data_IF_707777122208
#
_entry.id   IF_707777122208
#
_cell.length_a   1.000
_cell.length_b   1.000
_cell.length_c   1.000
_cell.angle_alpha   90.00
_cell.angle_beta   90.00
_cell.angle_gamma   90.00
#
_symmetry.space_group_name_H-M   'P 1'
#
loop_
_entity.id
_entity.type
_entity.pdbx_description
1 polymer ?
#
# COMPACT_ATOMS: atom_id res chain seq x y z
N UNK A 1 -17.14 -9.24 -21.77
CA UNK A 1 -16.80 -8.16 -19.96
C UNK A 1 -17.93 -9.23 -18.91
N UNK A 2 -17.95 -9.62 -17.59
CA UNK A 2 -19.14 -10.15 -16.94
C UNK A 2 -19.79 -9.68 -16.41
N UNK A 3 -21.13 -9.84 -16.00
CA UNK A 3 -21.92 -9.41 -15.55
C UNK A 3 -21.39 -8.74 -13.95
N UNK A 4 -19.98 -9.18 -13.47
CA UNK A 4 -19.96 -9.03 -12.39
C UNK A 4 -18.62 -8.15 -12.05
N UNK A 5 -17.84 -7.28 -12.92
CA UNK A 5 -17.08 -6.38 -13.20
C UNK A 5 -18.17 -5.35 -13.34
N UNK A 6 -19.46 -5.49 -14.24
CA UNK A 6 -20.40 -4.12 -14.66
C UNK A 6 -20.90 -4.08 -13.46
N UNK A 7 -21.51 -4.90 -12.12
CA UNK A 7 -22.28 -4.58 -10.88
C UNK A 7 -21.01 -3.87 -10.08
N UNK A 8 -19.42 -4.11 -9.72
CA UNK A 8 -19.11 -3.72 -9.50
C UNK A 8 -18.65 -1.81 -9.55
N UNK A 9 -18.69 -1.82 -10.93
CA UNK A 9 -17.97 -0.51 -11.51
C UNK A 9 -19.39 0.49 -10.82
N UNK A 10 -20.54 0.06 -11.30
CA UNK A 10 -21.74 0.67 -11.03
C UNK A 10 -21.58 1.40 -9.43
N UNK A 11 -21.03 0.14 -8.34
CA UNK A 11 -21.35 0.39 -7.66
C UNK A 11 -20.19 1.50 -6.81
N UNK A 12 -19.41 1.20 -7.44
CA UNK A 12 -17.95 2.80 -7.35
C UNK A 12 -18.01 3.75 -7.68
N UNK A 13 -19.19 3.96 -8.85
CA UNK A 13 -19.71 5.55 -9.29
C UNK A 13 -20.69 5.47 -8.16
N UNK A 14 -21.77 5.04 -8.21
CA UNK A 14 -22.95 5.05 -7.15
C UNK A 14 -22.15 5.63 -5.77
N UNK A 15 -21.22 4.66 -4.84
CA UNK A 15 -21.01 5.30 -3.43
C UNK A 15 -20.00 5.85 -3.52
N UNK A 16 -19.23 5.81 -4.70
CA UNK A 16 -17.80 7.02 -4.73
C UNK A 16 -17.29 5.98 -4.29
N UNK A 17 -16.44 4.84 -4.26
CA UNK A 17 -15.41 4.11 -4.16
C UNK A 17 -14.47 4.34 -4.50
N UNK A 18 -13.15 3.96 -3.97
CA UNK A 18 -11.85 4.63 -4.08
C UNK A 18 -11.25 3.47 -4.77
N UNK A 19 -10.01 3.76 -6.08
CA UNK A 19 -9.39 2.62 -6.21
C UNK A 19 -9.36 2.42 -7.93
N UNK A 20 -8.41 1.89 -8.50
CA UNK A 20 -8.51 1.33 -10.03
C UNK A 20 -8.49 -0.19 -9.84
N UNK A 21 -7.98 -0.97 -9.39
CA UNK A 21 -8.06 -2.09 -8.88
C UNK A 21 -9.32 -2.80 -8.47
N UNK A 22 -9.45 -2.25 -7.31
CA UNK A 22 -10.31 -3.00 -5.79
C UNK A 22 -11.51 -1.73 -5.50
N UNK A 23 -12.98 -2.01 -4.97
CA UNK A 23 -13.26 -0.95 -4.13
C UNK A 23 -13.72 -0.63 -3.70
N UNK A 24 -12.43 0.21 -2.95
CA UNK A 24 -12.58 0.85 -1.28
C UNK A 24 -13.36 1.52 -1.24
N UNK A 25 -13.96 1.17 0.33
CA UNK A 25 -14.48 2.51 0.85
C UNK A 25 -13.73 3.16 1.28
N UNK A 26 -13.60 4.40 1.26
CA UNK A 26 -12.87 5.10 2.43
C UNK A 26 -13.29 6.41 2.45
N UNK A 27 -13.13 6.75 4.03
CA UNK A 27 -13.55 7.59 4.78
C UNK A 27 -12.58 8.33 5.66
N UNK A 28 -11.26 8.06 5.51
CA UNK A 28 -10.12 8.92 6.20
C UNK A 28 -9.72 10.04 5.18
N UNK A 29 -9.09 10.87 6.05
CA UNK A 29 -8.19 12.31 5.65
C UNK A 29 -6.79 11.93 4.91
N UNK A 30 -6.28 12.68 4.88
CA UNK A 30 -4.72 12.84 4.39
C UNK A 30 -3.93 12.64 5.31
N UNK A 31 -4.37 13.31 6.56
CA UNK A 31 -3.22 12.98 7.49
C UNK A 31 -3.20 11.41 8.16
N UNK A 32 -4.22 10.92 8.15
CA UNK A 32 -5.00 9.15 8.57
C UNK A 32 -3.50 8.42 7.41
N UNK A 33 -3.57 8.64 6.21
CA UNK A 33 -2.41 8.15 5.55
C UNK A 33 -0.92 8.38 5.42
N UNK A 34 -0.94 9.73 5.61
CA UNK A 34 0.48 9.86 6.20
C UNK A 34 1.12 9.28 7.27
N UNK A 35 0.16 8.68 8.62
CA UNK A 35 0.31 8.50 9.56
C UNK A 35 0.86 7.44 9.46
N UNK A 36 0.30 6.14 8.30
CA UNK A 36 0.15 4.64 8.24
C UNK A 36 1.73 5.29 7.39
N UNK A 37 2.10 5.61 6.27
CA UNK A 37 3.07 5.62 5.94
C UNK A 37 4.48 5.66 7.03
N UNK A 38 4.21 6.61 7.81
CA UNK A 38 5.51 6.98 8.51
C UNK A 38 5.84 6.27 9.48
N UNK A 39 4.52 5.68 10.24
CA UNK A 39 4.30 4.76 11.45
C UNK A 39 5.04 3.08 11.31
N UNK A 40 5.85 2.97 10.13
CA UNK A 40 6.12 1.85 10.02
C UNK A 40 7.30 1.01 11.07
N UNK A 41 7.22 -0.40 11.40
CA UNK A 41 8.11 -0.84 12.04
C UNK A 41 9.29 -0.86 11.20
N UNK A 42 10.64 -0.71 12.15
CA UNK A 42 12.06 -0.16 12.15
C UNK A 42 12.64 -1.43 10.87
N UNK A 43 11.70 -2.90 10.79
CA UNK A 43 12.24 -3.59 9.73
C UNK A 43 11.74 -3.44 8.45
N UNK A 44 10.45 -3.06 8.32
CA UNK A 44 10.10 -2.73 7.08
C UNK A 44 10.78 -1.18 6.83
N UNK A 45 10.98 -0.24 7.31
CA UNK A 45 12.23 0.80 7.42
C UNK A 45 13.09 0.33 6.60
N UNK A 46 14.01 -0.59 7.12
CA UNK A 46 15.19 -0.97 6.55
C UNK A 46 15.45 -1.59 5.20
N UNK A 47 14.11 -2.50 5.25
CA UNK A 47 13.86 -2.67 3.82
C UNK A 47 13.67 -1.88 2.93
N UNK A 48 12.96 -0.62 2.98
CA UNK A 48 12.86 0.62 2.10
C UNK A 48 14.25 1.13 1.58
N UNK A 49 15.01 1.45 2.82
CA UNK A 49 15.65 2.03 2.57
C UNK A 49 16.70 1.14 1.81
N UNK A 50 17.12 -0.55 1.90
CA UNK A 50 17.78 -1.16 1.09
C UNK A 50 17.07 -0.73 -0.71
N UNK A 51 15.89 -1.09 -0.18
CA UNK A 51 15.81 -0.79 -2.36
C UNK A 51 15.99 0.53 -2.61
N UNK A 52 15.77 1.70 -2.19
CA UNK A 52 15.87 2.61 -2.44
C UNK A 52 17.65 3.08 -2.58
N UNK A 53 18.14 2.02 -1.91
CA UNK A 53 19.74 2.15 -1.97
C UNK A 53 19.91 3.34 -0.79
N UNK A 54 19.34 3.41 0.37
CA UNK A 54 19.41 4.76 1.10
C UNK A 54 20.21 3.77 1.97
N UNK A 55 21.59 4.91 2.68
CA UNK A 55 22.72 4.36 3.52
C UNK A 55 22.68 5.57 4.89
N UNK A 56 21.81 5.65 5.22
CA UNK A 56 21.29 6.85 6.21
C UNK A 56 21.57 6.05 7.69
N UNK A 57 22.27 6.89 8.41
CA UNK A 57 21.65 6.69 10.06
C UNK A 57 20.31 6.42 10.38
N UNK A 58 20.21 5.69 11.34
CA UNK A 58 18.76 5.67 11.96
C UNK A 58 18.28 7.08 12.36
N UNK A 59 18.57 7.88 12.46
CA UNK A 59 18.23 8.97 12.88
C UNK A 59 18.00 10.00 11.75
N UNK A 60 18.42 9.81 10.97
CA UNK A 60 17.71 10.21 9.44
C UNK A 60 17.36 9.45 8.69
N UNK A 61 16.25 7.86 9.15
CA UNK A 61 16.12 7.29 8.41
C UNK A 61 14.72 8.13 7.80
N UNK A 62 13.98 8.04 9.15
CA UNK A 62 12.37 8.56 8.54
C UNK A 62 12.40 10.12 8.23
N UNK A 63 13.58 10.44 8.28
CA UNK A 63 13.44 12.16 7.49
C UNK A 63 13.43 11.74 5.55
N UNK A 64 14.66 10.61 5.72
CA UNK A 64 14.55 10.13 4.47
C UNK A 64 13.70 8.99 3.61
N UNK A 65 12.68 8.69 4.93
CA UNK A 65 11.67 8.25 4.37
C UNK A 65 10.52 9.07 3.96
N UNK A 66 10.28 10.70 4.05
CA UNK A 66 9.62 11.56 3.79
C UNK A 66 10.20 12.17 2.29
N UNK A 67 11.21 12.26 2.63
CA UNK A 67 12.05 13.20 1.32
C UNK A 67 12.54 12.27 0.31
N UNK A 68 12.78 11.21 0.19
CA UNK A 68 13.37 10.08 -0.43
C UNK A 68 12.57 8.74 -1.26
N UNK A 69 12.32 8.29 -0.06
CA UNK A 69 11.52 7.01 0.14
C UNK A 69 9.94 7.16 -0.88
N UNK A 70 8.98 7.89 -0.09
CA UNK A 70 7.81 8.32 -0.53
C UNK A 70 8.14 9.05 -1.71
N UNK A 71 8.46 9.81 -1.96
CA UNK A 71 8.61 10.35 -3.58
C UNK A 71 9.28 9.24 -4.79
N UNK A 72 10.22 8.37 -4.22
CA UNK A 72 10.51 7.00 -5.19
C UNK A 72 9.60 6.01 -5.07
N UNK A 73 8.44 5.72 -4.39
CA UNK A 73 7.45 5.06 -4.33
C UNK A 73 6.40 5.58 -5.21
N UNK A 74 5.96 6.66 -5.23
CA UNK A 74 4.89 6.78 -6.29
C UNK A 74 5.36 7.41 -7.28
N UNK A 75 6.80 7.22 -7.61
CA UNK A 75 7.51 7.02 -8.81
C UNK A 75 7.37 5.83 -9.62
N UNK A 76 7.38 4.85 -8.72
CA UNK A 76 7.58 3.13 -8.76
C UNK A 76 6.61 2.98 -9.35
N UNK A 77 5.43 3.51 -8.84
CA UNK A 77 3.86 3.57 -8.68
C UNK A 77 2.94 4.25 -10.43
N UNK A 78 3.86 5.22 -10.63
CA UNK A 78 3.65 5.88 -11.68
C UNK A 78 2.27 6.66 -11.59
N UNK A 79 2.29 7.30 -10.35
CA UNK A 79 1.82 8.48 -9.73
C UNK A 79 2.21 9.76 -10.41
N UNK A 80 0.95 10.42 -10.33
CA UNK A 80 1.59 11.90 -11.37
C UNK A 80 2.09 12.97 -10.25
N UNK A 81 2.40 13.83 -10.66
CA UNK A 81 3.71 14.87 -9.99
C UNK A 81 2.78 15.54 -8.96
N UNK A 82 1.22 15.35 -8.51
CA UNK A 82 1.23 16.06 -7.97
C UNK A 82 0.20 15.47 -7.11
N UNK A 83 1.02 13.82 -6.45
CA UNK A 83 0.67 13.01 -5.83
C UNK A 83 -0.21 13.53 -4.19
N UNK A 84 -0.76 12.78 -3.54
CA UNK A 84 -1.02 13.49 -2.39
C UNK A 84 -0.34 11.97 -1.28
N UNK A 85 -0.46 12.01 0.18
CA UNK A 85 -0.39 10.88 1.01
C UNK A 85 -1.42 9.52 0.57
N UNK A 86 -2.47 10.36 0.53
CA UNK A 86 -3.60 9.57 0.16
C UNK A 86 -3.73 8.20 -1.31
N UNK A 87 -3.28 8.89 -2.20
CA UNK A 87 -2.97 8.35 -3.68
C UNK A 87 -2.25 7.51 -3.56
N UNK A 88 -0.76 7.60 -2.90
CA UNK A 88 0.65 7.37 -2.50
C UNK A 88 0.14 5.56 -2.18
N UNK A 89 -0.82 5.98 -0.54
CA UNK A 89 -1.11 4.63 0.60
C UNK A 89 -2.00 3.88 -0.65
N UNK A 90 -3.27 4.24 -0.65
CA UNK A 90 -3.74 3.47 -1.82
C UNK A 90 -3.24 3.01 -2.83
N UNK A 91 -2.47 4.11 -4.11
CA UNK A 91 -2.30 3.08 -4.80
C UNK A 91 -1.05 1.52 -4.38
N UNK A 92 -0.34 2.24 -3.34
CA UNK A 92 0.42 0.86 -2.82
C UNK A 92 -0.14 -0.29 -1.94
N UNK A 93 -1.41 0.38 -1.80
CA UNK A 93 -2.27 -0.72 -1.07
C UNK A 93 -3.04 -1.81 -2.36
N UNK A 94 -3.14 -1.14 -3.18
CA UNK A 94 -3.87 -1.81 -4.43
C UNK A 94 -2.94 -2.91 -5.08
N UNK A 95 -1.85 -2.25 -5.22
CA UNK A 95 -0.95 -2.81 -5.53
C UNK A 95 0.01 -4.30 -4.82
N UNK A 96 -0.13 -4.10 -3.61
CA UNK A 96 0.13 -4.98 -3.26
C UNK A 96 -1.01 -6.26 -2.62
N UNK A 97 -2.30 -5.37 -2.34
CA UNK A 97 -3.35 -6.53 -2.66
C UNK A 97 -3.29 -7.47 -3.96
N UNK A 98 -3.04 -7.05 -5.26
CA UNK A 98 -2.90 -7.82 -6.46
C UNK A 98 -1.89 -8.74 -6.27
N UNK A 99 -1.02 -8.10 -5.56
CA UNK A 99 0.45 -9.13 -5.35
C UNK A 99 0.22 -10.49 -4.62
N UNK A 100 -0.66 -10.02 -3.86
CA UNK A 100 -1.26 -11.23 -2.54
C UNK A 100 -1.97 -11.88 -3.23
N UNK A 101 -2.64 -11.39 -4.47
CA UNK A 101 -4.17 -12.03 -4.81
C UNK A 101 -5.09 -11.66 -3.83
N UNK A 102 -5.45 -10.92 -3.50
CA UNK A 102 -6.97 -10.27 -2.63
C UNK A 102 -7.91 -10.40 -3.96
N UNK A 103 -8.78 -11.05 -3.63
CA UNK A 103 -10.13 -11.20 -4.43
C UNK A 103 -10.43 -9.55 -4.99
N UNK A 104 -10.89 -9.66 -5.68
CA UNK A 104 -11.16 -7.76 -6.29
C UNK A 104 -12.96 -8.12 -6.55
N UNK A 105 -13.70 -9.36 -6.35
CA UNK A 105 -14.98 -9.04 -6.54
C UNK A 105 -15.53 -8.47 -4.78
N UNK A 106 -15.15 -7.88 -4.06
CA UNK A 106 -15.56 -7.61 -2.51
C UNK A 106 -15.17 -5.70 -2.37
N UNK A 107 -16.49 -5.27 -1.32
CA UNK A 107 -16.09 -3.82 -1.32
C UNK A 107 -15.10 -4.11 -0.15
N UNK A 108 -14.46 -3.09 -0.03
CA UNK A 108 -13.38 -3.13 0.92
C UNK A 108 -13.03 -2.17 1.79
N UNK A 109 -13.33 -2.29 3.04
CA UNK A 109 -12.76 -0.56 3.76
C UNK A 109 -10.46 -0.62 3.76
N UNK A 110 -10.13 0.34 3.65
CA UNK A 110 -9.13 0.40 3.78
C UNK A 110 -8.27 -0.42 4.83
N UNK A 111 -9.05 -0.60 5.97
CA UNK A 111 -8.32 -1.73 7.39
C UNK A 111 -8.93 -3.16 6.77
N UNK A 112 -10.27 -3.16 6.35
CA UNK A 112 -10.68 -4.75 5.76
C UNK A 112 -9.60 -5.43 4.85
N UNK A 113 -9.01 -4.11 3.52
CA UNK A 113 -8.16 -4.77 2.71
C UNK A 113 -6.59 -4.76 3.07
N UNK A 114 -6.29 -4.38 4.29
CA UNK A 114 -4.71 -4.53 5.05
C UNK A 114 -5.00 -5.32 5.61
N UNK A 115 -6.05 -5.78 6.33
CA UNK A 115 -6.10 -7.14 6.88
C UNK A 115 -6.08 -8.61 6.02
N UNK A 116 -6.74 -8.20 5.20
CA UNK A 116 -6.53 -9.46 3.95
C UNK A 116 -4.56 -10.12 3.53
N UNK A 117 -4.70 -8.32 3.93
CA UNK A 117 -3.03 -8.64 3.03
C UNK A 117 -1.92 -8.95 3.74
N UNK A 118 -1.99 -8.71 5.24
CA UNK A 118 -1.47 -9.50 5.97
C UNK A 118 -1.64 -10.53 6.05
N UNK A 119 -2.87 -11.14 6.05
CA UNK A 119 -3.20 -12.65 6.03
C UNK A 119 -2.32 -13.47 5.12
N UNK A 120 -2.23 -12.97 3.98
CA UNK A 120 -1.79 -13.27 2.86
C UNK A 120 0.12 -13.59 3.23
N UNK A 121 0.71 -12.02 3.72
CA UNK A 121 2.04 -12.40 3.39
C UNK A 121 2.39 -12.77 4.61
N UNK A 122 1.42 -13.39 5.60
CA UNK A 122 2.29 -14.11 7.02
C UNK A 122 1.58 -15.44 6.59
N UNK A 123 0.78 -15.79 5.77
CA UNK A 123 1.13 -17.26 5.32
C UNK A 123 1.92 -17.57 4.12
N UNK A 124 2.66 -16.78 3.67
CA UNK A 124 3.53 -16.77 2.28
C UNK A 124 5.13 -16.53 2.39
N UNK A 125 5.58 -18.23 2.11
CA UNK A 125 7.26 -17.94 2.35
C UNK A 125 7.93 -16.85 2.23
N UNK A 126 8.86 -16.43 3.00
CA UNK A 126 10.06 -15.85 3.33
C UNK A 126 10.54 -15.04 1.63
N UNK A 127 10.83 -16.61 1.41
CA UNK A 127 11.73 -16.37 -0.13
C UNK A 127 10.90 -15.82 -0.97
N UNK A 128 9.21 -15.69 -1.16
CA UNK A 128 8.56 -15.20 -1.56
C UNK A 128 8.21 -13.79 -1.27
N UNK A 129 8.46 -13.30 -0.07
CA UNK A 129 7.92 -12.05 0.23
C UNK A 129 9.39 -11.15 0.08
N UNK A 130 10.29 -11.65 0.03
CA UNK A 130 11.44 -11.05 -0.05
C UNK A 130 11.16 -10.90 -1.74
N UNK A 131 11.06 -10.90 -2.69
CA UNK A 131 11.06 -10.84 -4.23
C UNK A 131 9.90 -10.17 -4.01
N UNK A 132 9.04 -9.42 -3.41
CA UNK A 132 8.23 -8.55 -3.85
C UNK A 132 8.89 -7.45 -3.57
N UNK A 133 8.11 -6.20 -4.25
CA UNK A 133 8.62 -4.85 -3.96
C UNK A 133 8.61 -4.04 -3.07
N UNK A 134 8.83 -3.52 -2.15
CA UNK A 134 9.80 -3.02 -1.31
C UNK A 134 8.25 -2.03 -0.37
N UNK A 135 7.44 -1.78 -1.24
CA UNK A 135 6.79 -0.96 -0.94
C UNK A 135 5.65 -1.86 -0.25
N UNK A 136 5.94 -2.74 -0.33
CA UNK A 136 4.83 -4.02 0.34
C UNK A 136 5.27 -4.65 2.00
N UNK A 137 6.01 -3.17 2.20
CA UNK A 137 6.37 -3.51 3.42
C UNK A 137 5.89 -2.42 4.71
N UNK A 138 4.90 -1.66 3.68
CA UNK A 138 4.30 -0.61 4.88
C UNK A 138 2.96 -1.67 5.39
N UNK A 139 2.82 -2.70 4.55
CA UNK A 139 1.58 -3.32 5.21
C UNK A 139 2.39 -4.38 5.70
N UNK A 140 3.24 -4.76 6.47
CA UNK A 140 3.67 -6.09 7.37
C UNK A 140 3.42 -5.53 8.13
N UNK A 141 3.19 -7.24 9.25
CA UNK A 141 2.86 -6.49 10.39
C UNK A 141 3.88 -6.68 10.88
N UNK A 142 3.72 -5.82 12.40
CA UNK A 142 5.24 -5.88 13.02
C UNK A 142 4.97 -7.00 14.03
N UNK A 143 6.48 -7.68 14.14
CA UNK A 143 6.80 -9.11 14.48
C UNK A 143 7.29 -8.30 16.01
N UNK A 144 6.79 -9.27 16.86
CA UNK A 144 7.23 -8.82 18.23
C UNK A 144 8.17 -9.88 18.90
#
# INVERSE_FOLDING_TARGET
RNMKIGYYDAKRMVYGLKGKIYYIEENQEECYYLKQLVQIPESSLERLCRWHHFKGSAETRYRSLTELILPGTALELKLSREWNYKELYLAALEATAKLCRVSKYQIYTVEGLVEKIQEKLDRMPQEEREKLPAFTAFFETCEV
#
